data_IF_394886632240
#
_entry.id   IF_394886632240
#
_cell.length_a   1.000
_cell.length_b   1.000
_cell.length_c   1.000
_cell.angle_alpha   90.00
_cell.angle_beta   90.00
_cell.angle_gamma   90.00
#
_symmetry.space_group_name_H-M   'P 1'
#
loop_
_entity.id
_entity.type
_entity.pdbx_description
1 polymer ?
#
# COMPACT_ATOMS: atom_id res chain seq x y z
N UNK A 1 -5.82 -9.06 9.11
CA UNK A 1 -5.85 -7.90 7.88
C UNK A 1 -6.72 -7.01 7.57
N UNK A 2 -6.56 -5.71 7.14
CA UNK A 2 -7.08 -4.48 7.17
C UNK A 2 -6.86 -4.35 5.37
N UNK A 3 -6.68 -5.16 4.57
CA UNK A 3 -6.60 -4.57 3.00
C UNK A 3 -6.31 -5.53 2.48
N UNK A 4 -6.87 -6.21 0.97
CA UNK A 4 -6.46 -7.01 0.41
C UNK A 4 -6.48 -6.29 -1.17
N UNK A 5 -5.39 -6.14 -2.19
CA UNK A 5 -6.10 -5.96 -3.32
C UNK A 5 -4.83 -6.68 -4.12
N UNK A 6 -5.63 -7.15 -5.53
CA UNK A 6 -4.92 -7.57 -6.86
C UNK A 6 -3.94 -6.85 -7.16
N UNK A 7 -2.74 -7.34 -8.06
CA UNK A 7 -1.62 -6.45 -8.77
C UNK A 7 -2.41 -6.92 -10.24
N UNK A 8 -2.37 -5.60 -10.93
CA UNK A 8 -2.85 -5.95 -12.05
C UNK A 8 -1.61 -6.39 -12.93
N UNK A 9 -1.53 -6.96 -14.10
CA UNK A 9 -0.70 -7.71 -14.77
C UNK A 9 -1.33 -7.89 -16.66
N UNK A 10 -1.60 -6.67 -17.24
CA UNK A 10 -1.45 -6.94 -18.40
C UNK A 10 -1.28 -8.36 -19.49
N UNK A 11 -1.73 -9.46 -19.80
CA UNK A 11 -2.20 -10.14 -20.31
C UNK A 11 -1.31 -11.24 -20.18
N UNK A 12 -1.26 -11.77 -18.60
CA UNK A 12 -0.76 -12.86 -17.98
C UNK A 12 -1.70 -13.67 -16.98
N UNK A 13 -1.57 -15.03 -17.38
CA UNK A 13 -2.26 -15.62 -16.44
C UNK A 13 -1.69 -16.33 -15.32
N UNK A 14 -0.65 -15.54 -14.44
CA UNK A 14 -0.04 -15.30 -13.24
C UNK A 14 -0.79 -14.51 -12.52
N UNK A 15 -1.44 -14.71 -10.95
CA UNK A 15 -1.90 -13.27 -10.60
C UNK A 15 -0.92 -13.37 -9.05
N UNK A 16 -0.71 -11.92 -9.06
CA UNK A 16 -0.14 -11.47 -7.71
C UNK A 16 -0.98 -10.51 -6.36
N UNK A 17 -1.02 -10.83 -5.60
CA UNK A 17 -1.90 -10.37 -4.48
C UNK A 17 -0.94 -9.30 -3.30
N UNK A 18 -1.32 -8.34 -2.66
CA UNK A 18 -1.03 -7.13 -2.13
C UNK A 18 -1.64 -7.35 -0.47
N UNK A 19 -1.41 -7.70 0.33
CA UNK A 19 -2.20 -7.49 1.79
C UNK A 19 -1.65 -6.89 2.82
N UNK A 20 -2.49 -5.77 3.09
CA UNK A 20 -2.05 -5.05 4.74
C UNK A 20 -2.36 -5.60 5.75
N UNK A 21 -1.93 -5.62 6.86
CA UNK A 21 -2.56 -6.09 8.28
C UNK A 21 -2.13 -5.26 9.29
N UNK A 22 -3.20 -5.65 10.41
CA UNK A 22 -2.52 -4.83 11.61
C UNK A 22 -1.52 -5.78 12.46
N UNK A 23 -0.67 -6.95 12.07
CA UNK A 23 0.55 -7.20 12.75
C UNK A 23 1.70 -6.19 11.40
N UNK A 24 1.41 -5.36 11.33
CA UNK A 24 2.51 -4.16 11.15
C UNK A 24 3.13 -4.86 9.48
N UNK A 25 2.37 -5.69 8.90
CA UNK A 25 3.03 -6.41 7.39
C UNK A 25 2.53 -6.01 6.68
N UNK A 26 3.15 -6.01 5.29
CA UNK A 26 2.91 -5.74 3.93
C UNK A 26 3.63 -6.90 3.30
N UNK A 27 2.40 -7.59 2.63
CA UNK A 27 2.79 -8.87 2.21
C UNK A 27 2.45 -8.50 0.69
N UNK A 28 3.46 -9.21 -0.16
CA UNK A 28 3.13 -9.89 -1.35
C UNK A 28 2.88 -11.66 -1.87
N UNK A 29 1.76 -11.61 -2.41
CA UNK A 29 1.41 -13.32 -2.69
C UNK A 29 1.50 -13.60 -4.16
N UNK A 30 2.20 -14.44 -4.65
CA UNK A 30 2.24 -14.93 -5.62
C UNK A 30 0.93 -15.65 -5.63
N UNK A 31 -0.41 -15.61 -6.34
CA UNK A 31 -1.58 -16.14 -6.29
C UNK A 31 -1.95 -17.21 -7.83
N UNK A 32 -0.72 -17.96 -8.12
CA UNK A 32 -0.53 -19.07 -9.37
C UNK A 32 -1.27 -20.06 -8.74
N UNK A 33 -0.65 -20.37 -7.29
CA UNK A 33 -1.06 -21.49 -6.58
C UNK A 33 -2.27 -21.68 -5.85
N UNK A 34 -2.88 -22.82 -5.38
CA UNK A 34 -4.48 -22.76 -5.47
C UNK A 34 -4.04 -22.09 -3.70
N UNK A 35 -3.30 -23.33 -2.76
CA UNK A 35 -3.20 -22.67 -1.38
C UNK A 35 -1.27 -22.18 -1.35
N UNK A 36 -1.51 -21.01 -0.46
CA UNK A 36 -0.50 -20.12 -0.69
C UNK A 36 0.13 -20.59 0.49
N UNK A 37 1.38 -21.38 0.58
CA UNK A 37 1.81 -21.96 1.84
C UNK A 37 2.78 -20.72 2.36
N UNK A 38 3.07 -19.45 1.64
CA UNK A 38 3.48 -17.94 2.13
C UNK A 38 3.61 -17.01 1.19
N UNK A 39 4.04 -16.05 1.78
CA UNK A 39 4.31 -14.42 1.14
C UNK A 39 5.55 -14.70 0.45
N UNK A 40 5.72 -14.38 -0.95
CA UNK A 40 6.44 -14.17 -1.99
C UNK A 40 7.60 -13.18 -1.20
N UNK A 41 7.30 -12.11 -0.70
CA UNK A 41 7.52 -11.06 0.12
C UNK A 41 7.05 -10.49 1.31
N UNK A 42 7.98 -10.18 2.30
CA UNK A 42 7.14 -9.58 3.63
C UNK A 42 7.88 -8.37 4.23
N UNK A 43 7.37 -7.02 4.27
CA UNK A 43 7.99 -6.36 5.18
C UNK A 43 7.25 -5.63 5.94
N UNK A 44 8.24 -4.99 7.11
CA UNK A 44 7.31 -4.35 8.37
C UNK A 44 7.60 -2.85 7.56
N UNK A 45 5.93 -2.44 7.44
CA UNK A 45 6.10 -1.12 6.59
C UNK A 45 6.15 0.02 7.42
N UNK A 46 5.64 -0.23 8.65
CA UNK A 46 6.08 0.98 10.09
C UNK A 46 5.95 0.62 11.60
N UNK A 47 5.93 1.43 12.28
CA UNK A 47 5.35 0.86 13.92
C UNK A 47 4.53 0.57 13.67
N UNK A 48 3.43 1.12 13.35
CA UNK A 48 1.57 1.10 13.73
C UNK A 48 1.27 0.22 12.35
N UNK A 49 -0.27 -0.02 12.80
CA UNK A 49 -1.78 -0.98 12.15
C UNK A 49 -1.24 -0.08 10.93
N UNK A 50 -1.26 -1.37 9.85
CA UNK A 50 -1.54 -1.09 8.27
C UNK A 50 -3.44 -0.94 8.36
N UNK A 51 -3.28 -0.21 8.01
CA UNK A 51 -5.45 0.51 7.84
C UNK A 51 -5.42 0.09 6.54
N UNK A 52 -5.14 0.49 5.29
CA UNK A 52 -5.58 0.58 3.83
C UNK A 52 -4.42 0.06 3.23
N UNK A 53 -4.73 0.10 1.96
CA UNK A 53 -3.72 -0.20 0.60
C UNK A 53 -4.28 0.19 -0.56
N UNK A 54 -3.65 0.49 -1.44
CA UNK A 54 -3.92 0.40 -3.07
C UNK A 54 -2.98 0.29 -3.91
N UNK A 55 -2.95 -0.66 -5.32
CA UNK A 55 -1.92 -0.76 -5.94
C UNK A 55 -2.10 0.07 -7.60
N UNK A 56 -0.82 0.26 -7.93
CA UNK A 56 -0.86 1.66 -8.93
C UNK A 56 -1.32 0.47 -10.20
N UNK A 57 -2.35 1.60 -11.26
CA UNK A 57 -2.93 0.90 -12.16
C UNK A 57 -1.94 -0.42 -13.47
N UNK A 58 -0.70 0.34 -13.18
CA UNK A 58 0.56 -0.26 -13.88
C UNK A 58 1.22 -1.18 -13.24
N UNK A 59 0.67 -2.22 -11.61
CA UNK A 59 1.12 -2.66 -10.58
C UNK A 59 2.33 -3.02 -10.65
N UNK A 60 2.87 -1.72 -10.54
CA UNK A 60 4.60 -1.68 -9.95
C UNK A 60 5.12 -1.27 -8.74
N UNK A 61 4.01 -0.60 -8.28
CA UNK A 61 4.05 0.21 -6.95
C UNK A 61 2.83 -0.15 -5.92
N UNK A 62 2.74 -0.49 -4.29
CA UNK A 62 1.94 -0.22 -3.58
C UNK A 62 1.73 0.70 -2.98
N UNK A 63 0.71 1.64 -2.29
CA UNK A 63 0.80 2.80 -1.07
C UNK A 63 0.13 2.20 -0.63
N UNK A 64 0.41 2.73 0.79
CA UNK A 64 -0.23 1.79 2.39
C UNK A 64 -0.35 3.06 2.82
N UNK A 65 -1.34 3.56 4.11
CA UNK A 65 -1.62 4.08 5.41
C UNK A 65 -1.60 3.20 6.15
N UNK A 66 -1.25 3.89 7.29
CA UNK A 66 -1.08 3.03 8.93
C UNK A 66 -2.16 4.11 9.85
N UNK A 67 -2.41 3.68 10.79
CA UNK A 67 -2.94 4.30 12.08
C UNK A 67 -2.14 4.98 12.49
N UNK A 68 -2.59 6.56 12.45
CA UNK A 68 -1.87 7.39 13.19
C UNK A 68 -2.77 8.30 14.11
N UNK A 69 -2.09 9.76 15.34
CA UNK A 69 -2.94 10.24 15.58
C UNK A 69 -1.86 11.65 15.96
N UNK A 70 -2.57 12.32 15.94
CA UNK A 70 -1.12 14.10 16.14
C UNK A 70 -0.41 14.07 15.69
N UNK A 71 -0.70 13.69 14.31
CA UNK A 71 0.12 14.05 13.01
C UNK A 71 1.52 12.96 12.95
N UNK A 72 1.52 11.72 14.05
CA UNK A 72 2.13 10.87 13.89
C UNK A 72 1.80 9.59 13.33
N UNK A 73 2.99 8.96 12.61
CA UNK A 73 2.74 7.84 11.76
C UNK A 73 1.64 8.15 10.93
N UNK A 74 1.33 9.50 10.36
CA UNK A 74 -0.09 9.78 9.31
C UNK A 74 0.73 10.24 7.65
N UNK A 75 1.71 9.41 7.59
CA UNK A 75 2.25 9.07 6.30
C UNK A 75 1.42 8.22 5.07
N UNK A 76 1.45 8.52 4.20
CA UNK A 76 1.46 7.06 2.79
C UNK A 76 2.92 7.04 2.76
N UNK A 77 2.83 5.54 2.79
CA UNK A 77 4.27 4.93 2.13
C UNK A 77 4.02 4.62 0.48
N UNK A 78 5.09 4.15 -0.17
CA UNK A 78 4.77 3.83 -1.89
C UNK A 78 6.47 2.80 -1.44
N UNK A 79 5.60 1.54 -1.59
CA UNK A 79 6.72 0.09 -1.65
C UNK A 79 7.21 -0.03 -3.43
N UNK A 80 8.26 -0.41 -3.84
CA UNK A 80 8.28 -1.24 -4.78
C UNK A 80 7.79 -2.72 -5.18
N UNK A 81 6.62 -3.28 -6.18
CA UNK A 81 6.35 -4.79 -6.26
C UNK A 81 7.71 -5.82 -6.56
N UNK A 82 7.93 -4.87 -7.87
CA UNK A 82 9.36 -5.04 -8.25
C UNK A 82 10.60 -5.48 -7.43
N UNK A 83 11.16 -4.69 -6.80
CA UNK A 83 12.16 -4.51 -5.73
C UNK A 83 11.60 -5.23 -4.29
N UNK A 84 10.59 -6.61 -4.58
CA UNK A 84 10.65 -7.00 -3.38
C UNK A 84 9.86 -6.44 -2.14
N UNK A 85 9.04 -5.37 -2.52
CA UNK A 85 8.12 -4.36 -0.81
C UNK A 85 9.38 -3.56 -0.73
N UNK A 86 10.32 -3.01 -1.87
CA UNK A 86 11.13 -1.95 -1.02
C UNK A 86 10.98 -0.65 -1.14
N UNK A 87 10.67 -0.35 -0.06
CA UNK A 87 10.13 1.03 0.62
C UNK A 87 10.86 2.20 -0.54
N UNK A 88 10.02 3.34 -1.40
CA UNK A 88 10.54 4.45 -1.89
C UNK A 88 10.35 5.53 -1.45
N UNK A 89 8.72 5.60 -0.47
CA UNK A 89 8.51 7.33 -0.31
C UNK A 89 8.15 6.78 0.96
N UNK A 90 8.08 8.30 1.57
CA UNK A 90 7.29 8.01 3.03
C UNK A 90 6.75 9.66 3.34
N UNK A 91 5.39 9.91 3.05
CA UNK A 91 4.45 10.84 2.55
C UNK A 91 3.84 11.23 3.33
N UNK A 92 4.11 12.62 4.77
CA UNK A 92 3.19 12.60 5.52
C UNK A 92 1.96 13.73 4.61
N UNK A 93 1.04 13.50 5.04
CA UNK A 93 -0.27 13.60 4.63
C UNK A 93 -1.54 14.42 5.34
N UNK A 94 -1.69 13.42 6.16
CA UNK A 94 -3.27 13.49 7.53
C UNK A 94 -2.88 13.99 8.34
N UNK A 95 -3.98 14.06 9.70
CA UNK A 95 -3.00 14.84 10.98
C UNK A 95 -4.02 13.61 11.85
N UNK A 96 -4.47 12.18 11.53
CA UNK A 96 -5.17 11.08 11.57
C UNK A 96 -4.98 9.94 11.03
N UNK A 97 -5.21 9.19 11.31
CA UNK A 97 -5.58 7.55 10.96
C UNK A 97 -6.20 7.44 9.57
N UNK A 98 -5.32 7.40 8.60
CA UNK A 98 -5.79 7.26 6.79
C UNK A 98 -6.56 5.77 6.84
N UNK A 99 -7.61 6.10 6.50
CA UNK A 99 -8.77 5.13 6.53
C UNK A 99 -8.83 4.44 5.01
N UNK A 100 -8.49 5.39 4.16
CA UNK A 100 -8.80 4.53 3.19
C UNK A 100 -7.75 5.22 1.74
N UNK A 101 -7.73 4.52 0.60
CA UNK A 101 -6.26 5.25 -0.07
C UNK A 101 -6.90 4.50 -1.19
N UNK A 102 -6.87 5.41 -2.61
CA UNK A 102 -7.11 5.19 -3.62
C UNK A 102 -6.18 5.35 -5.08
N UNK A 103 -5.02 4.70 -5.44
CA UNK A 103 -4.83 5.08 -6.68
C UNK A 103 -5.10 5.99 -7.68
N UNK A 104 -4.69 7.12 -8.37
CA UNK A 104 -5.39 8.03 -9.07
C UNK A 104 -4.53 8.56 -9.98
N UNK A 105 -4.13 7.42 -11.16
CA UNK A 105 -3.26 7.26 -12.09
C UNK A 105 -2.12 6.83 -11.83
N UNK A 106 -0.66 7.05 -12.05
CA UNK A 106 0.41 6.39 -11.60
C UNK A 106 0.85 7.18 -10.58
N UNK A 107 1.28 8.49 -10.77
CA UNK A 107 1.62 9.50 -9.69
C UNK A 107 1.14 10.28 -8.61
N UNK A 108 -0.56 9.99 -8.35
CA UNK A 108 -1.40 10.21 -7.63
C UNK A 108 -1.85 9.20 -6.72
N UNK A 109 -2.25 9.84 -5.56
CA UNK A 109 -3.26 8.72 -4.78
C UNK A 109 -4.97 9.77 -4.03
N UNK A 110 -5.14 9.62 -3.69
CA UNK A 110 -6.19 10.27 -2.77
C UNK A 110 -6.34 9.21 -1.39
N UNK A 111 -6.36 10.00 -0.33
CA UNK A 111 -6.32 9.31 0.91
C UNK A 111 -7.54 10.18 1.59
N UNK A 112 -7.93 9.11 2.35
CA UNK A 112 -9.23 9.93 3.48
C UNK A 112 -9.05 9.73 4.90
N UNK A 113 -8.97 10.41 5.68
CA UNK A 113 -8.91 10.42 6.98
C UNK A 113 -9.39 10.81 7.92
N UNK A 114 -9.45 9.93 9.29
CA UNK A 114 -10.27 10.51 10.70
C UNK A 114 -10.21 12.08 11.02
N UNK A 115 -9.39 12.77 10.34
CA UNK A 115 -9.35 13.99 10.09
C UNK A 115 -10.49 14.76 9.78
N UNK A 116 -11.27 14.27 9.06
CA UNK A 116 -12.76 14.97 8.46
C UNK A 116 -11.87 15.08 6.57
N UNK A 117 -10.59 14.82 6.39
CA UNK A 117 -10.27 15.35 5.10
C UNK A 117 -9.97 14.47 4.07
N UNK A 118 -10.47 14.38 2.79
CA UNK A 118 -9.66 13.82 1.85
C UNK A 118 -8.64 14.33 1.23
N UNK A 119 -7.71 13.93 0.44
CA UNK A 119 -6.49 14.33 -0.14
C UNK A 119 -5.68 14.17 -1.00
N UNK A 120 -5.29 14.69 -1.82
CA UNK A 120 -4.27 14.39 -3.31
C UNK A 120 -3.59 14.68 -3.23
N UNK A 121 -2.37 12.94 -2.84
CA UNK A 121 -0.64 13.17 -2.88
C UNK A 121 -0.46 13.00 -3.96
N UNK A 122 0.77 13.55 -3.94
CA UNK A 122 1.56 13.49 -5.36
C UNK A 122 2.76 12.57 -4.91
N UNK A 123 2.47 11.07 -5.77
CA UNK A 123 3.52 10.19 -5.50
C UNK A 123 4.73 10.33 -6.84
N UNK A 124 5.93 10.08 -5.92
CA UNK A 124 7.15 10.44 -6.61
C UNK A 124 6.87 10.05 -7.79
N UNK A 125 7.95 10.42 -8.72
CA UNK A 125 8.00 9.28 -10.10
C UNK A 125 9.16 8.59 -9.44
N UNK A 126 9.16 7.12 -9.82
CA UNK A 126 9.75 6.22 -9.42
C UNK A 126 11.39 6.56 -10.18
N UNK A 127 12.44 6.52 -9.68
CA UNK A 127 13.61 6.08 -9.71
C UNK A 127 13.71 5.00 -10.84
#
# INVERSE_FOLDING_TARGET
>A
VTAIRRVPQPGAAAGAAVQASEDLQLRLWDTRQGILKGPAAAVRAGPNQLICLDVSPDGNYVACGSKGFSRENCEVKVFDLRASLQELHSLPCADQTIEALRHVGSDRCLTASKDGHVRAVSLPSPK
#
